data_IF_569910123027
#
_entry.id   IF_569910123027
#
_cell.length_a   1.000
_cell.length_b   1.000
_cell.length_c   1.000
_cell.angle_alpha   90.00
_cell.angle_beta   90.00
_cell.angle_gamma   90.00
#
_symmetry.space_group_name_H-M   'P 1'
#
loop_
_entity.id
_entity.type
_entity.pdbx_description
1 polymer ?
#
# COMPACT_ATOMS: atom_id res chain seq x y z
N UNK A 1 73.11 10.45 1.34
CA UNK A 1 74.30 10.28 0.14
C UNK A 1 75.60 11.44 0.22
N UNK A 2 74.95 12.50 0.07
CA UNK A 2 76.19 13.68 -0.14
C UNK A 2 77.68 13.16 1.02
N UNK A 3 77.78 13.21 1.99
CA UNK A 3 79.30 12.86 3.16
C UNK A 3 79.74 12.06 2.71
N UNK A 4 79.76 11.00 2.19
CA UNK A 4 80.54 9.85 1.85
C UNK A 4 81.87 10.34 0.63
N UNK A 5 81.17 11.16 0.02
CA UNK A 5 81.85 11.74 -1.51
C UNK A 5 83.06 12.51 -1.32
N UNK A 6 82.85 13.38 0.46
CA UNK A 6 84.10 14.57 0.18
C UNK A 6 84.78 13.85 0.86
N UNK A 7 85.04 12.43 1.60
CA UNK A 7 86.33 11.85 2.39
C UNK A 7 86.76 10.90 1.52
N UNK A 8 86.36 10.36 0.26
CA UNK A 8 87.50 9.98 -0.79
C UNK A 8 88.23 10.90 -1.64
N UNK A 9 87.74 12.26 -1.82
CA UNK A 9 88.14 13.20 -2.45
C UNK A 9 89.56 13.42 -1.47
N UNK A 10 88.98 13.87 -0.53
CA UNK A 10 90.00 14.33 0.34
C UNK A 10 91.31 13.14 0.74
N UNK A 11 91.38 12.06 0.67
CA UNK A 11 92.18 11.11 1.03
C UNK A 11 93.38 10.55 -0.75
N UNK A 12 92.45 10.69 -1.74
CA UNK A 12 93.14 10.86 -2.77
C UNK A 12 94.49 11.81 -3.55
N UNK A 13 94.10 13.47 -3.07
CA UNK A 13 95.12 14.25 -3.21
C UNK A 13 96.03 14.13 -2.02
N UNK A 14 95.70 13.48 -1.23
CA UNK A 14 96.65 13.47 0.43
C UNK A 14 97.98 12.21 -0.56
N UNK A 15 97.61 11.38 -1.16
CA UNK A 15 98.75 10.42 -1.81
C UNK A 15 99.50 10.64 -3.16
N UNK A 16 99.54 11.39 -3.35
CA UNK A 16 100.41 12.08 -4.39
C UNK A 16 101.37 12.70 -4.13
N UNK A 17 102.01 13.22 -2.96
CA UNK A 17 103.06 14.14 -2.50
C UNK A 17 103.91 12.82 -1.69
N UNK A 18 105.35 13.25 -2.08
CA UNK A 18 106.99 12.83 -1.51
C UNK A 18 106.91 11.54 -1.30
N UNK A 19 108.16 10.72 -2.08
CA UNK A 19 108.87 9.81 -2.05
C UNK A 19 110.15 10.21 -2.52
N UNK A 20 111.53 9.83 -2.06
CA UNK A 20 111.57 8.67 -0.66
C UNK A 20 112.29 8.91 0.55
N UNK A 21 113.04 8.09 0.97
CA UNK A 21 113.61 7.26 1.14
C UNK A 21 113.68 6.58 2.80
N UNK A 22 113.68 5.36 3.57
CA UNK A 22 115.25 4.70 4.10
C UNK A 22 114.64 3.47 4.73
N UNK A 23 115.52 2.34 4.19
CA UNK A 23 114.93 0.69 4.47
C UNK A 23 115.09 0.19 5.63
N UNK A 24 115.02 1.41 7.38
CA UNK A 24 115.01 1.07 8.34
C UNK A 24 113.80 0.87 8.93
N UNK A 25 112.95 1.42 8.56
CA UNK A 25 111.36 1.46 9.08
C UNK A 25 110.72 0.12 8.99
N UNK A 26 110.84 -0.89 7.55
CA UNK A 26 110.01 -1.90 7.46
C UNK A 26 110.35 -2.87 8.45
N UNK A 27 111.18 -3.26 9.60
CA UNK A 27 111.14 -4.11 10.39
C UNK A 27 109.82 -3.67 11.50
N UNK A 28 110.20 -2.66 11.93
CA UNK A 28 109.30 -2.08 12.96
C UNK A 28 107.86 -1.89 12.61
N UNK A 29 107.74 -1.60 11.36
CA UNK A 29 106.43 -1.11 11.24
C UNK A 29 105.55 -2.59 10.63
N UNK A 30 106.52 -4.11 10.23
CA UNK A 30 105.82 -5.15 10.57
C UNK A 30 105.18 -5.34 11.49
N UNK A 31 106.08 -5.34 12.96
CA UNK A 31 105.50 -6.00 14.26
C UNK A 31 104.37 -5.05 14.52
N UNK A 32 104.11 -3.59 14.34
CA UNK A 32 103.42 -3.18 15.04
C UNK A 32 102.32 -3.22 13.86
N UNK A 33 102.43 -3.80 12.44
CA UNK A 33 101.53 -3.71 12.10
C UNK A 33 100.71 -5.41 12.12
N UNK A 34 101.40 -6.20 12.32
CA UNK A 34 100.94 -7.83 13.19
C UNK A 34 100.30 -6.92 14.78
N UNK A 35 100.78 -6.34 15.30
CA UNK A 35 99.84 -5.98 16.29
C UNK A 35 98.49 -5.73 16.65
N UNK A 36 98.32 -4.57 15.59
CA UNK A 36 97.02 -3.87 14.81
C UNK A 36 96.42 -5.03 14.70
N UNK A 37 96.64 -5.99 13.62
CA UNK A 37 96.25 -6.89 12.88
C UNK A 37 95.06 -7.74 14.02
N UNK A 38 95.78 -7.96 14.89
CA UNK A 38 95.49 -9.04 15.87
C UNK A 38 94.51 -8.48 16.32
N UNK A 39 94.52 -7.05 16.98
CA UNK A 39 93.17 -5.70 17.92
C UNK A 39 92.34 -6.09 16.63
N UNK A 40 92.54 -5.80 15.79
CA UNK A 40 91.65 -5.54 14.77
C UNK A 40 90.74 -6.65 14.45
N UNK A 41 91.18 -7.71 14.56
CA UNK A 41 90.57 -9.24 14.20
C UNK A 41 89.45 -9.39 15.73
N UNK A 42 90.29 -9.59 16.87
CA UNK A 42 89.36 -9.18 18.15
C UNK A 42 88.53 -8.29 18.03
N UNK A 43 88.53 -6.94 17.50
CA UNK A 43 87.57 -5.79 18.10
C UNK A 43 86.39 -6.35 17.00
N UNK A 44 86.89 -6.79 15.39
CA UNK A 44 85.75 -6.92 14.48
C UNK A 44 85.28 -8.42 15.31
N UNK A 45 85.73 -9.48 15.79
CA UNK A 45 84.84 -10.29 16.33
C UNK A 45 83.87 -10.25 17.12
N UNK A 46 83.89 -9.08 18.37
CA UNK A 46 83.08 -8.72 19.27
C UNK A 46 82.10 -8.06 18.56
N UNK A 47 82.84 -6.98 17.85
CA UNK A 47 81.26 -6.11 17.05
C UNK A 47 80.27 -7.29 16.19
N UNK A 48 81.04 -8.03 15.24
CA UNK A 48 79.85 -9.10 14.66
C UNK A 48 79.26 -9.65 15.20
N UNK A 49 79.40 -10.13 16.47
CA UNK A 49 78.35 -10.66 17.21
C UNK A 49 77.49 -10.60 17.94
N UNK A 50 77.54 -9.13 18.31
CA UNK A 50 76.61 -8.06 18.78
C UNK A 50 75.94 -7.38 17.48
N UNK A 51 76.43 -7.36 16.13
CA UNK A 51 75.91 -6.85 15.42
C UNK A 51 74.90 -7.81 14.72
N UNK A 52 75.30 -9.30 14.74
CA UNK A 52 74.02 -10.26 14.27
C UNK A 52 72.94 -10.48 15.42
N UNK A 53 73.56 -10.10 16.39
CA UNK A 53 72.35 -9.82 17.58
C UNK A 53 71.54 -8.89 17.15
N UNK A 54 71.83 -7.94 17.53
CA UNK A 54 70.87 -6.58 17.08
C UNK A 54 70.03 -7.01 15.92
N UNK A 55 70.69 -7.81 14.81
CA UNK A 55 70.01 -7.61 13.42
C UNK A 55 68.35 -9.29 13.59
N UNK A 56 68.92 -10.20 14.57
CA UNK A 56 68.10 -11.02 14.64
C UNK A 56 66.85 -10.66 15.46
N UNK A 57 66.92 -10.03 16.88
CA UNK A 57 66.03 -9.16 17.47
C UNK A 57 64.71 -8.03 16.91
N UNK A 58 65.70 -7.35 16.07
CA UNK A 58 65.09 -6.36 14.95
C UNK A 58 64.13 -6.45 13.79
N UNK A 59 64.81 -7.68 12.97
CA UNK A 59 63.90 -8.80 12.26
C UNK A 59 62.67 -9.37 12.94
N UNK A 60 63.09 -10.09 13.77
CA UNK A 60 61.77 -10.82 14.83
C UNK A 60 60.57 -9.90 15.09
N UNK A 61 61.53 -8.64 16.00
CA UNK A 61 60.23 -7.11 16.34
C UNK A 61 59.42 -7.09 14.73
N UNK A 62 59.75 -6.85 13.77
CA UNK A 62 59.12 -6.37 13.04
C UNK A 62 57.86 -7.46 12.19
N UNK A 63 58.01 -8.87 12.34
CA UNK A 63 57.51 -9.78 11.96
C UNK A 63 56.18 -9.67 13.42
N UNK A 64 56.59 -9.22 14.50
CA UNK A 64 55.71 -9.59 15.99
C UNK A 64 54.58 -8.10 14.82
N UNK A 65 55.34 -6.84 14.60
CA UNK A 65 54.17 -6.06 14.66
C UNK A 65 53.68 -6.22 13.81
N UNK A 66 53.90 -6.66 12.30
CA UNK A 66 52.99 -7.13 11.30
C UNK A 66 51.81 -8.02 11.36
N UNK A 67 52.36 -9.15 12.43
CA UNK A 67 50.81 -9.98 12.71
C UNK A 67 50.38 -9.26 13.99
N UNK A 68 50.48 -8.57 14.69
CA UNK A 68 49.65 -7.82 15.38
C UNK A 68 48.70 -7.10 14.34
N UNK A 69 49.07 -6.41 13.45
CA UNK A 69 48.53 -5.43 12.65
C UNK A 69 47.35 -6.58 11.54
N UNK A 70 48.07 -7.70 11.42
CA UNK A 70 47.09 -8.41 10.32
C UNK A 70 45.73 -8.82 11.52
N UNK A 71 45.99 -8.99 12.46
CA UNK A 71 45.21 -10.03 13.38
C UNK A 71 44.42 -8.95 14.14
N UNK A 72 44.21 -7.22 13.90
CA UNK A 72 43.49 -6.24 14.20
C UNK A 72 42.73 -5.86 13.16
N UNK A 73 43.24 -5.95 12.06
CA UNK A 73 42.52 -5.90 10.54
C UNK A 73 41.38 -7.06 10.48
N UNK A 74 42.05 -8.22 10.73
CA UNK A 74 40.83 -9.32 10.71
C UNK A 74 39.81 -8.90 11.80
N UNK A 75 40.18 -8.74 13.32
CA UNK A 75 39.12 -8.61 14.23
C UNK A 75 38.50 -7.46 13.55
N UNK A 76 38.61 -6.54 12.99
CA UNK A 76 37.67 -5.13 12.75
C UNK A 76 36.97 -5.68 11.37
N UNK A 77 37.69 -6.69 10.62
CA UNK A 77 36.47 -7.54 8.93
C UNK A 77 35.87 -7.68 10.03
N UNK A 78 35.55 -8.76 10.84
CA UNK A 78 34.51 -9.82 11.53
C UNK A 78 33.88 -8.74 12.10
N UNK A 79 33.94 -8.11 12.87
CA UNK A 79 33.35 -7.01 13.38
C UNK A 79 32.16 -6.38 12.49
N UNK A 80 32.92 -5.67 11.17
CA UNK A 80 32.31 -5.28 10.18
C UNK A 80 31.01 -6.03 9.79
N UNK A 81 31.53 -7.10 9.35
CA UNK A 81 30.34 -8.08 9.01
C UNK A 81 29.26 -8.63 10.13
N UNK A 82 29.68 -8.87 11.41
CA UNK A 82 28.73 -9.05 12.25
C UNK A 82 27.61 -8.07 12.44
N UNK A 83 28.57 -6.77 12.52
CA UNK A 83 27.16 -5.12 12.34
C UNK A 83 26.27 -5.26 11.07
N UNK A 84 27.07 -5.34 9.85
CA UNK A 84 26.48 -5.63 8.53
C UNK A 84 24.92 -7.08 8.76
N UNK A 85 25.33 -8.08 9.27
CA UNK A 85 24.44 -9.02 9.45
C UNK A 85 23.20 -8.50 10.37
N UNK A 86 23.38 -8.35 11.40
CA UNK A 86 22.38 -7.50 12.55
C UNK A 86 22.32 -6.64 12.29
N UNK A 87 22.38 -5.46 11.02
CA UNK A 87 21.41 -4.70 10.29
C UNK A 87 20.05 -4.91 9.56
N UNK A 88 21.02 -5.85 9.13
CA UNK A 88 20.25 -6.83 7.22
C UNK A 88 18.82 -7.42 8.36
N UNK A 89 19.25 -8.15 9.70
CA UNK A 89 18.01 -8.88 10.29
C UNK A 89 16.85 -7.70 10.42
N UNK A 90 17.34 -6.67 10.74
CA UNK A 90 16.59 -5.50 11.38
C UNK A 90 15.58 -4.73 10.03
N UNK A 91 15.97 -4.70 9.51
CA UNK A 91 15.91 -4.16 8.08
C UNK A 91 14.75 -5.22 7.50
N UNK A 92 14.89 -6.66 6.94
CA UNK A 92 13.76 -7.48 7.14
C UNK A 92 12.65 -7.53 8.13
N UNK A 93 12.80 -7.67 9.77
CA UNK A 93 11.71 -7.15 10.24
C UNK A 93 10.70 -6.05 9.73
N UNK A 94 11.89 -4.99 9.38
CA UNK A 94 10.62 -3.61 9.33
C UNK A 94 9.43 -4.09 7.47
N UNK A 95 10.61 -4.51 7.21
CA UNK A 95 10.02 -4.85 5.82
C UNK A 95 8.90 -6.14 6.35
N UNK A 96 8.91 -7.10 6.75
CA UNK A 96 8.37 -8.12 7.02
C UNK A 96 7.07 -7.42 7.81
N UNK A 97 7.24 -6.60 8.85
CA UNK A 97 6.32 -5.93 9.56
C UNK A 97 5.24 -4.79 8.55
N UNK A 98 5.65 -3.94 7.73
CA UNK A 98 5.25 -3.02 6.69
C UNK A 98 4.41 -4.69 6.02
N UNK A 99 4.92 -5.44 5.55
CA UNK A 99 4.39 -6.54 4.36
C UNK A 99 2.69 -6.77 5.09
N UNK A 100 3.11 -7.46 6.28
CA UNK A 100 2.06 -7.79 7.40
C UNK A 100 1.59 -6.36 7.54
N UNK A 101 1.35 -5.15 7.39
CA UNK A 101 0.30 -3.69 7.67
C UNK A 101 -0.49 -4.30 6.37
N UNK A 102 0.29 -3.95 5.27
CA UNK A 102 -0.58 -3.64 3.87
C UNK A 102 -1.22 -5.17 3.87
N UNK A 103 -0.72 -6.24 3.90
CA UNK A 103 -1.99 -7.27 4.17
C UNK A 103 -3.24 -7.14 4.95
N UNK A 104 -2.97 -7.08 6.07
CA UNK A 104 -4.37 -6.72 7.00
C UNK A 104 -5.20 -5.95 6.83
N UNK A 105 -4.56 -4.26 6.15
CA UNK A 105 -4.89 -3.11 5.46
C UNK A 105 -5.46 -3.96 4.31
N UNK A 106 -5.62 -4.76 3.09
CA UNK A 106 -5.80 -5.13 2.05
C UNK A 106 -7.01 -6.68 2.65
N UNK A 107 -7.01 -7.33 3.49
CA UNK A 107 -7.81 -8.11 3.72
C UNK A 107 -9.20 -7.12 4.30
N UNK A 108 -8.29 -6.34 4.94
CA UNK A 108 -9.81 -5.26 5.70
C UNK A 108 -10.78 -4.65 4.47
N UNK A 109 -9.85 -4.12 3.56
CA UNK A 109 -10.27 -3.40 2.32
C UNK A 109 -11.31 -4.40 1.75
N UNK A 110 -10.91 -5.73 1.67
CA UNK A 110 -11.51 -7.11 0.87
C UNK A 110 -12.99 -7.19 1.89
N UNK A 111 -12.83 -7.32 2.85
CA UNK A 111 -13.60 -7.84 3.92
C UNK A 111 -14.88 -6.78 4.35
N UNK A 112 -14.70 -5.01 4.19
CA UNK A 112 -15.26 -3.98 4.44
C UNK A 112 -15.96 -3.81 2.36
N UNK A 113 -15.58 -4.23 1.81
CA UNK A 113 -15.91 -4.42 0.18
C UNK A 113 -17.17 -5.60 -0.15
N UNK A 114 -16.55 -6.31 0.80
CA UNK A 114 -17.84 -7.75 0.82
C UNK A 114 -19.04 -7.47 2.02
N UNK A 115 -18.46 -6.52 3.05
CA UNK A 115 -19.75 -6.06 3.68
C UNK A 115 -20.64 -5.13 2.74
N UNK A 116 -19.98 -4.13 2.14
CA UNK A 116 -20.65 -3.24 1.65
C UNK A 116 -21.56 -3.99 0.51
N UNK A 117 -20.70 -5.26 -0.43
CA UNK A 117 -22.01 -5.63 -1.24
C UNK A 117 -23.02 -6.46 -0.56
N UNK A 118 -22.66 -7.27 0.81
CA UNK A 118 -23.83 -7.99 1.32
C UNK A 118 -24.54 -7.10 2.01
N UNK A 119 -24.88 -5.61 1.93
CA UNK A 119 -25.23 -4.68 2.35
C UNK A 119 -26.04 -4.10 1.20
N UNK A 120 -25.47 -4.81 0.18
CA UNK A 120 -26.00 -3.57 -1.38
C UNK A 120 -27.44 -3.69 -1.96
N UNK A 121 -28.36 -3.73 -0.76
CA UNK A 121 -29.80 -3.85 -1.18
C UNK A 121 -29.94 -2.67 -2.50
N UNK A 122 -30.73 -3.45 -3.88
CA UNK A 122 -30.51 -2.98 -4.96
C UNK A 122 -32.44 -1.81 -4.90
N UNK A 123 -31.94 -1.07 -5.72
CA UNK A 123 -33.28 -0.06 -5.39
C UNK A 123 -34.71 -0.62 -5.77
N UNK A 124 -34.72 -2.10 -6.61
CA UNK A 124 -35.41 -2.81 -7.14
C UNK A 124 -36.28 -3.57 -5.74
N UNK A 125 -35.10 -4.02 -4.64
CA UNK A 125 -35.53 -4.66 -3.38
C UNK A 125 -35.78 -3.64 -2.13
N UNK A 126 -35.19 -2.24 -2.70
CA UNK A 126 -35.86 -1.23 -1.79
C UNK A 126 -37.70 -1.27 -2.14
N UNK A 127 -37.69 -0.55 -3.50
CA UNK A 127 -39.15 -0.98 -4.16
C UNK A 127 -40.29 -2.06 -3.59
N UNK A 128 -39.43 -3.11 -3.62
CA UNK A 128 -40.33 -4.35 -3.09
C UNK A 128 -40.60 -4.25 -1.86
N UNK A 129 -39.77 -3.46 -0.74
CA UNK A 129 -40.13 -3.64 0.37
C UNK A 129 -41.03 -2.81 1.13
N UNK A 130 -40.44 -1.60 0.25
CA UNK A 130 -41.74 -0.55 0.13
C UNK A 130 -43.08 -0.95 0.00
N UNK A 131 -43.03 -1.19 -1.54
CA UNK A 131 -44.67 -1.77 -1.95
C UNK A 131 -45.05 -2.90 -0.63
N UNK A 132 -44.60 -3.98 -0.09
CA UNK A 132 -44.69 -5.01 0.78
C UNK A 132 -45.74 -4.29 2.25
N UNK A 133 -44.55 -2.81 2.47
CA UNK A 133 -44.92 -2.21 3.83
C UNK A 133 -46.86 -1.17 3.25
N UNK A 134 -46.53 -0.52 2.20
CA UNK A 134 -47.88 -0.15 1.56
C UNK A 134 -48.83 -1.30 1.18
N UNK A 135 -49.07 -2.20 0.94
CA UNK A 135 -49.95 -3.35 0.81
C UNK A 135 -50.01 -3.68 2.08
N UNK A 136 -49.44 -4.19 3.15
CA UNK A 136 -49.49 -4.01 4.62
C UNK A 136 -50.59 -3.02 5.73
N UNK A 137 -50.03 -1.99 4.94
CA UNK A 137 -50.98 -1.00 5.43
C UNK A 137 -52.60 -0.54 5.14
N UNK A 138 -52.50 -1.10 3.84
CA UNK A 138 -53.25 -0.62 2.97
C UNK A 138 -55.05 -2.43 3.29
N UNK A 139 -54.12 -3.16 3.35
CA UNK A 139 -55.17 -4.51 3.66
C UNK A 139 -56.52 -4.14 4.23
N UNK A 140 -57.05 -4.77 4.35
CA UNK A 140 -58.20 -5.25 5.16
C UNK A 140 -57.84 -5.94 6.75
N UNK A 141 -56.74 -6.62 6.53
CA UNK A 141 -56.10 -7.18 8.07
C UNK A 141 -55.24 -6.20 8.49
N UNK A 142 -55.37 -4.86 8.14
CA UNK A 142 -54.25 -3.46 8.87
C UNK A 142 -53.79 -3.84 10.33
N UNK A 143 -54.91 -3.93 11.21
CA UNK A 143 -54.80 -4.34 12.80
C UNK A 143 -53.79 -5.01 12.95
N UNK A 144 -53.81 -6.55 12.07
CA UNK A 144 -53.11 -7.48 12.59
C UNK A 144 -51.30 -7.26 12.35
N UNK A 145 -51.03 -6.28 11.51
CA UNK A 145 -49.69 -5.91 11.05
C UNK A 145 -49.49 -4.46 12.10
N UNK A 146 -50.63 -3.63 12.33
CA UNK A 146 -50.64 -2.20 13.00
C UNK A 146 -48.95 -1.82 13.62
N UNK A 147 -48.83 -3.13 14.94
CA UNK A 147 -47.62 -2.89 15.76
C UNK A 147 -45.79 -2.77 14.80
N UNK A 148 -46.47 -3.60 13.56
CA UNK A 148 -45.28 -3.98 12.75
C UNK A 148 -44.99 -2.78 11.88
N UNK A 149 -46.31 -2.39 11.79
CA UNK A 149 -45.58 -0.93 10.88
C UNK A 149 -46.03 0.17 11.78
N UNK A 150 -46.23 0.17 12.98
CA UNK A 150 -45.80 1.57 13.99
C UNK A 150 -43.97 0.93 14.27
N UNK A 151 -43.59 -0.16 14.48
CA UNK A 151 -42.12 -0.79 14.60
C UNK A 151 -41.08 0.23 13.28
N UNK A 152 -41.88 0.08 12.30
CA UNK A 152 -41.51 0.05 11.04
C UNK A 152 -41.74 1.80 10.77
N UNK A 153 -42.06 2.13 11.06
CA UNK A 153 -41.99 3.92 10.85
C UNK A 153 -41.02 4.33 11.85
N UNK A 154 -41.42 4.06 12.64
CA UNK A 154 -40.16 4.31 14.11
C UNK A 154 -39.26 4.09 13.67
N UNK A 155 -38.22 3.14 12.99
CA UNK A 155 -37.21 2.36 12.61
C UNK A 155 -36.59 3.38 11.40
N UNK A 156 -37.29 3.35 10.41
CA UNK A 156 -37.26 4.50 8.99
C UNK A 156 -37.28 5.18 9.55
N UNK A 157 -38.22 6.51 9.82
CA UNK A 157 -38.73 7.42 9.40
C UNK A 157 -38.78 8.37 10.53
N UNK A 158 -38.23 7.49 11.72
CA UNK A 158 -38.46 8.27 13.39
C UNK A 158 -39.22 8.61 13.79
N UNK A 159 -40.28 8.17 13.38
CA UNK A 159 -41.62 8.55 13.46
C UNK A 159 -42.95 7.55 14.19
N UNK A 160 -43.38 7.80 15.04
CA UNK A 160 -44.58 6.81 16.26
C UNK A 160 -45.71 7.04 15.76
N UNK A 161 -46.01 7.61 14.89
CA UNK A 161 -47.41 7.69 13.85
C UNK A 161 -47.90 6.22 12.84
N UNK A 162 -48.81 6.25 12.66
CA UNK A 162 -49.31 4.94 11.57
C UNK A 162 -48.65 5.16 10.59
N UNK A 163 -48.32 4.44 10.00
CA UNK A 163 -47.42 4.46 8.44
C UNK A 163 -48.63 4.84 7.65
N UNK A 164 -48.36 5.63 6.78
CA UNK A 164 -49.01 6.35 5.86
C UNK A 164 -47.88 6.21 4.37
N UNK A 165 -49.19 5.85 3.15
CA UNK A 165 -48.42 5.59 1.72
C UNK A 165 -47.87 7.70 1.22
N UNK A 166 -46.95 7.38 1.02
CA UNK A 166 -45.67 9.22 0.67
C UNK A 166 -45.61 8.39 -0.71
N UNK A 167 -46.00 9.25 -1.47
CA UNK A 167 -46.10 9.73 -3.09
C UNK A 167 -44.32 9.89 -3.21
N UNK A 168 -43.80 11.08 -3.05
CA UNK A 168 -43.00 11.05 -3.48
C UNK A 168 -41.71 10.49 -2.97
N UNK A 169 -41.22 10.03 -1.72
CA UNK A 169 -40.96 8.79 -1.38
C UNK A 169 -40.98 7.45 -2.41
N UNK A 170 -42.74 7.02 -2.67
CA UNK A 170 -42.44 5.90 -4.36
C UNK A 170 -41.88 6.53 -5.10
N UNK A 171 -42.23 8.08 -6.04
CA UNK A 171 -41.68 8.45 -6.58
C UNK A 171 -40.09 8.18 -7.46
N UNK A 172 -39.47 8.52 -5.81
CA UNK A 172 -37.99 8.38 -6.41
C UNK A 172 -37.78 6.93 -6.51
N UNK A 173 -37.96 6.04 -5.16
CA UNK A 173 -38.06 4.83 -5.48
C UNK A 173 -38.61 3.88 -6.77
N UNK A 174 -38.70 4.13 -7.03
CA UNK A 174 -39.75 4.05 -8.55
C UNK A 174 -38.99 4.02 -9.83
N UNK A 175 -38.72 5.64 -9.68
CA UNK A 175 -37.78 6.42 -11.08
C UNK A 175 -36.19 5.53 -10.78
N UNK A 176 -35.95 5.44 -9.57
CA UNK A 176 -34.43 4.75 -10.03
C UNK A 176 -34.31 3.62 -9.83
N UNK A 177 -35.83 2.77 -9.91
CA UNK A 177 -35.49 1.47 -10.31
C UNK A 177 -36.50 1.12 -11.95
N UNK A 178 -36.75 2.30 -12.50
CA UNK A 178 -37.31 1.97 -13.98
C UNK A 178 -36.94 2.87 -14.71
N UNK A 179 -35.40 3.98 -14.65
CA UNK A 179 -34.84 4.69 -15.47
C UNK A 179 -35.97 5.54 -15.79
N UNK A 180 -36.05 6.87 -14.07
CA UNK A 180 -37.16 7.46 -14.36
C UNK A 180 -38.27 7.86 -15.20
N UNK A 181 -38.72 6.73 -15.65
CA UNK A 181 -40.51 6.22 -16.09
C UNK A 181 -41.10 7.21 -15.71
N UNK A 182 -41.41 7.92 -14.73
CA UNK A 182 -42.41 8.83 -14.64
C UNK A 182 -42.13 10.26 -14.91
N UNK A 183 -41.55 10.73 -15.27
CA UNK A 183 -40.87 11.60 -15.93
C UNK A 183 -40.84 11.53 -17.68
N UNK A 184 -40.51 10.56 -18.33
CA UNK A 184 -40.66 10.16 -19.31
C UNK A 184 -42.22 9.83 -19.67
N UNK A 185 -42.95 9.01 -18.92
CA UNK A 185 -44.15 8.85 -18.96
C UNK A 185 -45.01 10.61 -19.06
N UNK A 186 -44.75 11.34 -18.39
CA UNK A 186 -44.99 12.83 -18.28
C UNK A 186 -44.42 13.41 -19.48
N UNK A 187 -43.48 12.87 -20.43
CA UNK A 187 -43.03 13.69 -21.65
C UNK A 187 -43.73 13.30 -22.60
N UNK A 188 -43.87 11.97 -22.67
CA UNK A 188 -44.45 11.16 -24.26
C UNK A 188 -45.71 11.44 -23.95
N UNK A 189 -46.70 11.58 -22.41
CA UNK A 189 -48.60 11.47 -22.41
C UNK A 189 -48.40 13.02 -22.12
N UNK A 190 -48.64 13.84 -22.41
CA UNK A 190 -48.66 14.87 -21.13
C UNK A 190 -50.73 15.38 -20.91
N UNK A 191 -51.27 14.79 -21.82
CA UNK A 191 -52.49 14.71 -21.70
C UNK A 191 -53.29 13.72 -20.47
N UNK A 192 -52.59 12.91 -19.75
CA UNK A 192 -52.44 12.13 -18.23
C UNK A 192 -52.05 13.04 -17.50
N UNK A 193 -53.35 13.55 -16.64
CA UNK A 193 -53.43 13.55 -14.99
C UNK A 193 -52.34 13.47 -14.10
N UNK A 194 -52.29 13.99 -13.55
CA UNK A 194 -51.45 13.73 -12.13
C UNK A 194 -51.98 12.09 -11.63
N UNK A 195 -52.54 12.02 -11.02
CA UNK A 195 -53.93 10.68 -10.91
C UNK A 195 -53.74 9.81 -11.90
N UNK A 196 -53.51 10.07 -12.79
CA UNK A 196 -52.97 8.64 -14.11
C UNK A 196 -52.09 8.26 -14.14
N UNK A 197 -51.36 9.57 -14.48
CA UNK A 197 -49.46 9.20 -13.46
C UNK A 197 -49.26 8.49 -12.33
N UNK A 198 -50.13 8.42 -11.50
CA UNK A 198 -49.77 7.87 -10.13
C UNK A 198 -50.29 6.58 -10.43
N UNK A 199 -51.62 6.30 -11.19
CA UNK A 199 -51.97 5.10 -11.44
C UNK A 199 -51.08 3.90 -11.90
N UNK A 200 -51.14 4.37 -13.15
CA UNK A 200 -50.27 3.96 -14.35
C UNK A 200 -49.01 3.04 -13.80
N UNK A 201 -48.10 4.11 -12.94
CA UNK A 201 -47.16 3.68 -11.69
C UNK A 201 -47.14 2.70 -10.81
N UNK A 202 -48.36 2.95 -10.31
CA UNK A 202 -48.52 1.79 -9.13
C UNK A 202 -48.87 0.37 -9.97
N UNK A 203 -49.81 0.44 -10.79
CA UNK A 203 -50.16 -0.62 -11.51
C UNK A 203 -48.54 -1.21 -12.49
N UNK A 204 -47.72 -0.51 -12.91
CA UNK A 204 -46.63 -0.93 -13.22
C UNK A 204 -45.49 -1.44 -12.05
N UNK A 205 -45.43 -0.73 -11.06
CA UNK A 205 -44.44 -1.32 -9.67
C UNK A 205 -45.12 -3.04 -9.04
N UNK A 206 -46.12 -3.05 -9.36
CA UNK A 206 -47.38 -4.34 -9.17
C UNK A 206 -48.09 -4.12 -7.99
N UNK A 207 -49.00 -2.62 -7.65
CA UNK A 207 -50.36 -2.78 -7.11
C UNK A 207 -51.37 -3.30 -7.55
N UNK A 208 -52.07 -3.93 -7.09
CA UNK A 208 -53.19 -4.51 -7.55
C UNK A 208 -54.84 -3.09 -7.29
N UNK A 209 -55.78 -3.54 -8.00
CA UNK A 209 -56.82 -2.47 -8.13
C UNK A 209 -57.49 -1.72 -6.62
N UNK A 210 -57.84 -3.09 -6.45
CA UNK A 210 -57.82 -2.71 -4.64
C UNK A 210 -56.52 -2.15 -3.60
N UNK A 211 -55.77 -2.22 -3.84
CA UNK A 211 -54.41 -1.64 -3.13
C UNK A 211 -54.65 -0.29 -3.73
N UNK A 212 -54.02 0.27 -4.80
CA UNK A 212 -54.69 1.47 -5.35
C UNK A 212 -56.02 2.26 -5.28
N UNK A 213 -56.87 1.49 -4.79
CA UNK A 213 -58.13 2.16 -4.64
C UNK A 213 -58.48 2.22 -3.14
N UNK A 214 -57.62 1.66 -2.40
CA UNK A 214 -57.52 2.41 -0.89
C UNK A 214 -56.50 3.07 -0.77
N UNK A 215 -55.20 4.20 -1.72
CA UNK A 215 -54.05 4.16 -1.31
C UNK A 215 -54.53 5.38 -1.83
N UNK A 216 -55.94 5.55 -2.63
CA UNK A 216 -56.21 6.55 -3.21
C UNK A 216 -58.17 7.31 -2.45
N UNK A 217 -58.12 6.39 -1.75
CA UNK A 217 -59.32 6.41 -0.78
C UNK A 217 -60.74 6.64 -1.92
N UNK A 218 -60.74 6.00 -2.77
CA UNK A 218 -61.85 5.73 -4.05
C UNK A 218 -62.73 4.16 -3.84
N UNK A 219 -63.45 3.99 -4.60
CA UNK A 219 -63.90 2.77 -4.71
C UNK A 219 -63.47 1.65 -5.93
N UNK A 220 -63.15 0.47 -5.64
CA UNK A 220 -62.26 -0.20 -6.77
C UNK A 220 -63.22 0.17 -8.32
N UNK A 221 -64.39 0.00 -8.23
CA UNK A 221 -64.73 0.69 -9.61
C UNK A 221 -64.59 1.78 -9.81
N UNK A 222 -64.27 3.34 -8.72
CA UNK A 222 -63.37 4.20 -9.52
C UNK A 222 -61.89 4.23 -10.09
N UNK A 223 -61.66 2.97 -9.81
CA UNK A 223 -60.23 2.54 -10.32
C UNK A 223 -60.48 2.82 -11.57
N UNK A 224 -61.17 1.44 -11.58
CA UNK A 224 -61.80 0.07 -13.03
C UNK A 224 -62.33 1.82 -14.22
N UNK A 225 -63.17 2.36 -13.76
CA UNK A 225 -63.49 3.84 -14.54
C UNK A 225 -62.36 4.57 -15.18
N UNK A 226 -61.15 4.96 -14.42
CA UNK A 226 -60.14 5.50 -14.73
C UNK A 226 -58.92 5.25 -15.24
N UNK A 227 -59.11 3.19 -15.12
CA UNK A 227 -58.38 2.96 -16.36
C UNK A 227 -59.12 2.71 -17.94
N UNK A 228 -60.10 2.63 -17.85
CA UNK A 228 -61.32 2.93 -18.96
C UNK A 228 -61.10 4.09 -19.80
N UNK A 229 -60.41 5.10 -19.01
CA UNK A 229 -60.43 7.01 -19.40
C UNK A 229 -59.17 6.43 -20.40
N UNK A 230 -57.90 6.26 -19.42
CA UNK A 230 -56.89 6.28 -19.41
C UNK A 230 -56.26 5.43 -20.91
N UNK A 231 -57.15 4.14 -20.90
CA UNK A 231 -57.20 3.62 -22.30
C UNK A 231 -57.56 4.69 -23.63
N UNK A 232 -58.72 5.17 -23.18
CA UNK A 232 -59.08 5.53 -24.37
C UNK A 232 -58.19 7.18 -24.60
N UNK A 233 -57.65 7.65 -23.89
CA UNK A 233 -56.50 8.18 -24.04
C UNK A 233 -55.59 8.09 -24.65
N UNK A 234 -54.93 6.88 -24.50
CA UNK A 234 -53.92 5.91 -24.88
C UNK A 234 -54.35 5.60 -26.75
N UNK A 235 -55.00 5.02 -26.98
CA UNK A 235 -55.41 4.50 -27.93
C UNK A 235 -55.32 2.92 -27.58
N UNK A 236 -55.43 2.70 -26.78
CA UNK A 236 -55.48 1.43 -26.23
C UNK A 236 -56.92 0.61 -26.15
N UNK A 237 -57.06 -0.56 -27.19
CA UNK A 237 -58.07 -1.63 -26.92
C UNK A 237 -58.31 -1.61 -25.82
N UNK A 238 -59.78 -2.20 -25.73
CA UNK A 238 -60.39 -2.41 -24.38
C UNK A 238 -59.85 -3.67 -23.31
N UNK A 239 -59.71 -4.66 -24.19
CA UNK A 239 -58.92 -5.61 -23.42
C UNK A 239 -57.15 -5.82 -23.24
N UNK A 240 -56.51 -4.71 -23.83
CA UNK A 240 -55.61 -3.90 -23.72
C UNK A 240 -54.73 -3.60 -22.79
N UNK A 241 -53.06 -4.84 -22.29
CA UNK A 241 -52.82 -4.13 -21.14
C UNK A 241 -51.80 -2.30 -21.63
N UNK A 242 -52.78 -1.51 -20.74
CA UNK A 242 -52.07 -0.24 -20.47
C UNK A 242 -50.17 -0.15 -20.44
N UNK A 243 -50.07 -0.92 -19.60
CA UNK A 243 -48.65 -1.22 -19.13
C UNK A 243 -47.52 -1.62 -19.94
N UNK A 244 -48.12 -2.54 -20.59
CA UNK A 244 -47.27 -3.31 -22.22
C UNK A 244 -47.54 -1.87 -23.04
N UNK A 245 -48.45 -1.38 -23.62
CA UNK A 245 -48.52 -0.82 -24.52
C UNK A 245 -47.35 0.30 -24.14
N UNK A 246 -47.52 1.36 -22.80
CA UNK A 246 -46.39 2.29 -22.30
C UNK A 246 -45.33 1.55 -22.49
N UNK A 247 -44.89 0.58 -21.81
CA UNK A 247 -43.00 0.06 -22.23
C UNK A 247 -43.37 -0.37 -23.11
N UNK A 248 -44.18 -0.12 -24.65
CA UNK A 248 -43.29 -0.15 -26.33
C UNK A 248 -43.27 1.43 -26.33
N UNK A 249 -44.17 1.92 -25.93
CA UNK A 249 -43.51 3.68 -26.31
C UNK A 249 -42.37 4.13 -26.09
N UNK A 250 -42.73 3.62 -24.57
CA UNK A 250 -41.22 4.68 -23.94
C UNK A 250 -40.19 3.53 -24.18
N UNK A 251 -40.34 2.37 -24.87
CA UNK A 251 -38.89 2.06 -25.82
C UNK A 251 -38.68 2.50 -26.97
N UNK A 252 -39.49 3.26 -27.56
CA UNK A 252 -39.49 3.50 -29.03
C UNK A 252 -39.31 5.24 -29.37
N UNK A 253 -39.52 5.68 -28.33
CA UNK A 253 -38.87 7.18 -28.54
C UNK A 253 -38.15 7.82 -27.44
N UNK A 254 -36.74 7.36 -27.27
CA UNK A 254 -35.88 7.07 -26.38
C UNK A 254 -34.81 7.08 -27.44
#
# INVERSE_FOLDING_TARGET
MIKYLILIITLFVFCNTLSPEKKYYKQVFYTYASYQLQNEIEGNNTNNFHSEEDRSTNNDSRYLYCTISLAISLVVFFLSIYYSYKQLTKTKQSIQHKDNIIKRMEDDFVNNRKMIETCRVTNKEMLDVYMRIVQLSVSPKKRHHQKFLLDYNSIIYNNSEEFQFDWETFRVLFNNTFNYYIDKLKTIFPDLSEKEVQAISMQKAGFDIADIAQIFEYSVNTIYKRNSDIRKKLGVPELGNIIHFIDHELRQKI
#
